data_IF_011755589904
#
_entry.id   IF_011755589904
#
_cell.length_a   1.000
_cell.length_b   1.000
_cell.length_c   1.000
_cell.angle_alpha   90.00
_cell.angle_beta   90.00
_cell.angle_gamma   90.00
#
_symmetry.space_group_name_H-M   'P 1'
#
loop_
_entity.id
_entity.type
_entity.pdbx_description
1 polymer ?
#
# COMPACT_ATOMS: atom_id res chain seq x y z
N UNK A 1 -46.76 2.96 2.05
CA UNK A 1 -45.77 2.10 0.84
C UNK A 1 -44.42 2.74 0.42
N UNK A 2 -43.52 2.90 0.33
CA UNK A 2 -42.71 3.62 -0.09
C UNK A 2 -42.59 3.81 -1.81
N UNK A 3 -42.39 5.12 -2.36
CA UNK A 3 -42.69 5.70 -3.75
C UNK A 3 -42.06 4.90 -4.18
N UNK A 4 -41.84 4.64 -5.80
CA UNK A 4 -40.69 3.99 -6.68
C UNK A 4 -39.75 5.39 -6.56
N UNK A 5 -39.60 6.65 -6.46
CA UNK A 5 -38.71 7.49 -6.59
C UNK A 5 -37.85 7.53 -5.27
N UNK A 6 -38.57 7.11 -4.37
CA UNK A 6 -38.15 7.31 -2.68
C UNK A 6 -36.83 5.85 -3.18
N UNK A 7 -37.41 4.76 -3.06
CA UNK A 7 -36.64 3.22 -3.60
C UNK A 7 -35.56 3.76 -4.66
N UNK A 8 -35.95 4.18 -5.62
CA UNK A 8 -34.53 4.90 -6.65
C UNK A 8 -33.50 5.36 -6.43
N UNK A 9 -33.78 6.31 -5.04
CA UNK A 9 -32.40 7.23 -4.10
C UNK A 9 -31.91 5.88 -3.10
N UNK A 10 -32.57 5.46 -2.78
CA UNK A 10 -32.21 4.04 -1.51
C UNK A 10 -31.12 3.45 -2.24
N UNK A 11 -32.16 2.42 -3.52
CA UNK A 11 -31.21 2.02 -4.36
C UNK A 11 -29.73 2.38 -4.88
N UNK A 12 -29.60 3.72 -5.18
CA UNK A 12 -28.84 4.29 -5.63
C UNK A 12 -27.82 5.02 -4.41
N UNK A 13 -27.66 5.15 -3.00
CA UNK A 13 -26.95 5.32 -2.12
C UNK A 13 -26.11 3.99 -1.76
N UNK A 14 -27.56 2.94 -1.41
CA UNK A 14 -26.62 1.09 -1.32
C UNK A 14 -25.60 0.85 -2.06
N UNK A 15 -25.81 1.36 -3.86
CA UNK A 15 -24.55 1.38 -4.44
C UNK A 15 -23.31 1.85 -4.64
N UNK A 16 -23.61 3.11 -4.21
CA UNK A 16 -22.49 4.15 -3.80
C UNK A 16 -21.19 3.49 -2.83
N UNK A 17 -22.55 2.78 -1.42
CA UNK A 17 -21.54 2.63 -0.21
C UNK A 17 -21.27 1.28 -0.31
N UNK A 18 -21.81 0.36 -0.77
CA UNK A 18 -21.64 -1.08 -1.34
C UNK A 18 -20.99 -1.38 -2.68
N UNK A 19 -21.35 -0.58 -3.51
CA UNK A 19 -20.54 -0.84 -4.55
C UNK A 19 -19.10 -1.04 -4.66
N UNK A 20 -18.58 -2.58 -5.34
CA UNK A 20 -17.22 -3.08 -5.10
C UNK A 20 -16.71 -2.26 -6.46
N UNK A 21 -15.52 -1.25 -5.44
CA UNK A 21 -14.62 -0.40 -6.36
C UNK A 21 -13.53 -0.95 -7.26
N UNK A 22 -13.75 -1.55 -8.36
CA UNK A 22 -12.92 -2.46 -8.87
C UNK A 22 -12.51 -1.76 -10.22
N UNK A 23 -11.40 -1.97 -10.67
CA UNK A 23 -10.18 -1.27 -11.85
C UNK A 23 -11.64 -1.91 -12.90
N UNK A 24 -12.18 -2.16 -13.89
CA UNK A 24 -12.23 -2.58 -14.59
C UNK A 24 -11.94 -2.67 -16.27
N UNK A 25 -10.97 -2.57 -16.42
CA UNK A 25 -10.34 -2.48 -17.78
C UNK A 25 -9.35 -3.46 -17.03
N UNK A 26 -9.13 -3.94 -15.38
CA UNK A 26 -8.33 -5.15 -15.31
C UNK A 26 -8.95 -6.27 -15.61
N UNK A 27 -10.15 -6.22 -15.29
CA UNK A 27 -11.37 -7.97 -15.21
C UNK A 27 -11.60 -8.11 -16.80
N UNK A 28 -11.94 -7.03 -17.66
CA UNK A 28 -12.83 -7.33 -19.20
C UNK A 28 -11.61 -7.84 -19.86
N UNK A 29 -10.50 -7.34 -20.08
CA UNK A 29 -9.06 -7.44 -20.59
C UNK A 29 -8.55 -9.52 -20.55
N UNK A 30 -9.04 -9.97 -21.12
CA UNK A 30 -8.92 -11.56 -21.56
C UNK A 30 -7.37 -11.85 -21.49
N UNK A 31 -6.16 -10.80 -22.01
CA UNK A 31 -4.72 -10.89 -22.31
C UNK A 31 -3.94 -10.24 -20.90
N UNK A 32 -4.43 -10.00 -20.31
CA UNK A 32 -3.55 -9.00 -19.34
C UNK A 32 -2.51 -9.45 -18.62
N UNK A 33 -1.70 -9.47 -18.13
CA UNK A 33 -0.13 -9.42 -17.51
C UNK A 33 -0.65 -9.31 -16.12
N UNK A 34 -0.68 -10.44 -15.19
CA UNK A 34 -0.90 -10.60 -13.98
C UNK A 34 0.41 -10.45 -13.63
N UNK A 35 0.79 -9.89 -12.13
CA UNK A 35 2.21 -9.86 -11.39
C UNK A 35 2.44 -11.16 -10.70
N UNK A 36 3.14 -11.83 -10.93
CA UNK A 36 3.62 -13.24 -10.43
C UNK A 36 3.29 -13.17 -8.82
N UNK A 37 2.97 -14.29 -8.33
CA UNK A 37 3.13 -14.56 -6.58
C UNK A 37 4.04 -14.50 -6.61
N UNK A 38 4.12 -13.69 -5.12
CA UNK A 38 5.79 -14.14 -4.43
C UNK A 38 6.81 -13.11 -5.45
N UNK A 39 6.95 -12.44 -6.62
CA UNK A 39 7.63 -11.67 -6.68
C UNK A 39 7.48 -10.15 -5.75
N UNK A 40 8.90 -9.53 -6.13
CA UNK A 40 9.14 -8.09 -5.86
C UNK A 40 8.69 -7.11 -6.31
N UNK A 41 7.27 -6.28 -5.91
CA UNK A 41 6.80 -5.25 -6.74
C UNK A 41 8.00 -3.83 -6.71
N UNK A 42 8.73 -3.57 -7.88
CA UNK A 42 9.43 -2.53 -8.17
C UNK A 42 9.52 -1.49 -7.55
N UNK A 43 7.87 -0.89 -7.47
CA UNK A 43 7.60 0.63 -6.66
C UNK A 43 7.87 0.46 -5.01
N UNK A 44 7.73 -0.34 -4.29
CA UNK A 44 7.54 -0.80 -3.01
C UNK A 44 8.50 -1.46 -1.99
N UNK A 45 9.55 -2.43 -3.19
CA UNK A 45 10.31 -3.45 -2.56
C UNK A 45 9.38 -4.72 -1.77
N UNK A 46 8.21 -4.64 -2.32
CA UNK A 46 7.17 -5.32 -1.59
C UNK A 46 6.94 -6.62 -2.07
N UNK A 47 6.38 -7.78 -1.40
CA UNK A 47 6.27 -9.05 -2.05
C UNK A 47 4.56 -9.07 -2.24
N UNK A 48 4.66 -9.47 -3.38
CA UNK A 48 3.23 -9.99 -3.96
C UNK A 48 2.66 -10.77 -3.11
N UNK A 49 2.26 -10.75 -1.81
CA UNK A 49 1.69 -11.83 -1.14
C UNK A 49 0.79 -12.17 -1.44
N UNK A 50 0.52 -13.53 -1.37
CA UNK A 50 -0.71 -14.40 -1.94
C UNK A 50 -1.66 -14.81 -0.61
N UNK A 51 -2.92 -14.25 -0.06
CA UNK A 51 -3.81 -14.52 0.45
C UNK A 51 -5.12 -15.34 0.14
N UNK A 52 -5.19 -16.51 0.79
CA UNK A 52 -6.34 -16.76 1.55
C UNK A 52 -7.86 -16.00 1.27
N UNK A 53 -9.01 -16.41 1.53
CA UNK A 53 -10.40 -15.52 2.16
C UNK A 53 -9.92 -15.61 3.79
N UNK A 54 -9.63 -16.59 4.11
CA UNK A 54 -9.67 -15.97 5.78
C UNK A 54 -8.20 -15.06 6.12
N UNK A 55 -7.11 -15.22 5.38
CA UNK A 55 -6.51 -14.12 5.68
C UNK A 55 -6.32 -12.58 5.70
N UNK A 56 -7.64 -12.55 4.65
CA UNK A 56 -7.78 -11.27 4.06
C UNK A 56 -8.24 -10.38 5.52
N UNK A 57 -8.53 -10.60 6.43
CA UNK A 57 -9.02 -9.78 7.58
C UNK A 57 -8.12 -9.91 8.80
N UNK A 58 -6.81 -10.26 8.49
CA UNK A 58 -5.84 -10.65 9.39
C UNK A 58 -4.63 -9.74 8.94
N UNK A 59 -4.93 -9.73 7.30
CA UNK A 59 -3.54 -9.13 6.39
C UNK A 59 -2.85 -7.89 7.35
N UNK A 60 -1.55 -8.35 7.42
CA UNK A 60 -0.72 -7.21 7.92
C UNK A 60 0.51 -7.25 6.60
N UNK A 61 0.61 -5.88 6.27
CA UNK A 61 1.85 -5.58 5.11
C UNK A 61 2.90 -5.84 5.68
N UNK A 62 3.50 -5.56 7.01
CA UNK A 62 4.77 -5.91 7.83
C UNK A 62 5.47 -7.13 7.91
N UNK A 63 4.15 -7.71 8.11
CA UNK A 63 4.31 -9.36 8.60
C UNK A 63 4.16 -10.33 7.34
N UNK A 64 3.52 -9.92 5.93
CA UNK A 64 3.36 -10.81 5.15
C UNK A 64 3.83 -10.22 3.66
N UNK A 65 4.33 -9.28 3.17
CA UNK A 65 4.54 -8.32 2.82
C UNK A 65 5.62 -7.60 2.28
N UNK A 66 6.79 -7.76 3.66
CA UNK A 66 8.11 -7.15 4.16
C UNK A 66 8.70 -8.21 3.63
N UNK A 67 9.88 -8.03 2.96
CA UNK A 67 11.28 -9.02 2.66
C UNK A 67 12.21 -8.90 3.32
N UNK A 68 12.31 -7.34 3.02
CA UNK A 68 13.61 -7.09 3.90
C UNK A 68 13.82 -6.41 5.25
N UNK A 69 14.78 -6.95 6.39
CA UNK A 69 15.03 -6.51 7.65
C UNK A 69 14.77 -5.80 7.95
N UNK A 70 13.85 -5.53 9.41
CA UNK A 70 13.54 -4.06 10.30
C UNK A 70 14.73 -3.09 11.02
N UNK A 71 15.97 -4.19 10.38
CA UNK A 71 17.16 -2.92 11.37
C UNK A 71 16.99 -1.65 11.36
N UNK A 72 17.35 -0.56 12.14
CA UNK A 72 17.14 0.66 11.94
C UNK A 72 18.47 1.38 11.42
N UNK A 73 17.91 2.00 9.75
CA UNK A 73 19.18 2.45 9.47
C UNK A 73 18.56 4.20 9.65
N UNK A 74 19.77 4.98 9.68
CA UNK A 74 19.54 6.15 9.38
C UNK A 74 19.91 7.01 8.04
N UNK A 75 18.40 7.76 7.39
CA UNK A 75 17.94 8.17 7.05
C UNK A 75 18.03 10.19 6.48
N UNK A 76 18.70 10.55 4.87
CA UNK A 76 18.38 11.48 4.69
C UNK A 76 16.99 11.88 3.78
N UNK A 77 16.22 12.40 3.68
CA UNK A 77 14.81 12.44 3.20
C UNK A 77 14.10 13.52 2.85
N UNK A 78 14.44 14.14 1.41
CA UNK A 78 13.97 14.99 1.29
C UNK A 78 12.10 15.32 1.15
N UNK A 79 11.80 16.37 1.91
CA UNK A 79 10.13 16.68 1.95
C UNK A 79 9.71 15.30 2.50
N UNK A 80 9.91 14.61 3.66
CA UNK A 80 9.32 13.48 4.02
C UNK A 80 7.80 13.28 3.72
N UNK A 81 6.90 12.50 3.68
CA UNK A 81 5.56 12.72 3.75
C UNK A 81 5.30 12.27 5.72
N UNK A 82 4.12 12.46 6.06
CA UNK A 82 4.02 12.66 7.36
C UNK A 82 3.90 11.63 7.88
N UNK A 83 3.44 10.08 7.20
CA UNK A 83 3.31 8.95 7.80
C UNK A 83 3.84 8.13 6.23
N UNK A 84 4.47 6.69 6.38
CA UNK A 84 4.59 5.57 5.51
C UNK A 84 4.48 4.92 5.98
N UNK A 85 3.74 3.43 5.38
CA UNK A 85 3.17 2.28 6.40
C UNK A 85 2.52 2.58 7.66
N UNK A 86 3.33 2.27 8.83
CA UNK A 86 2.81 2.17 10.11
C UNK A 86 3.92 2.99 10.66
N UNK A 87 4.87 4.03 10.06
CA UNK A 87 5.69 4.56 10.38
C UNK A 87 4.97 6.19 10.31
N UNK A 88 5.50 6.66 11.57
CA UNK A 88 5.08 8.36 11.37
C UNK A 88 6.54 8.69 11.22
N UNK A 89 6.51 10.05 10.48
CA UNK A 89 7.85 10.35 10.07
C UNK A 89 7.52 12.17 10.27
N UNK A 90 6.53 12.75 10.78
CA UNK A 90 6.09 13.48 11.14
C UNK A 90 7.25 15.02 12.48
N UNK A 91 8.76 13.99 12.20
CA UNK A 91 9.75 14.76 13.05
C UNK A 91 10.89 15.16 12.04
N UNK A 92 10.86 16.01 12.61
CA UNK A 92 11.80 17.04 11.71
C UNK A 92 13.54 17.21 12.27
N UNK A 93 14.33 16.22 12.24
CA UNK A 93 15.44 15.94 12.47
C UNK A 93 16.17 15.74 11.16
N UNK A 94 17.52 16.06 11.42
CA UNK A 94 18.32 16.48 9.96
C UNK A 94 18.48 14.66 9.23
N UNK A 95 17.78 13.65 10.26
CA UNK A 95 17.85 12.11 9.88
C UNK A 95 17.42 11.64 10.71
N UNK A 96 16.18 10.31 9.80
CA UNK A 96 15.46 9.65 10.15
C UNK A 96 15.83 8.58 10.17
N UNK A 97 15.76 7.93 12.06
CA UNK A 97 15.85 6.62 11.65
C UNK A 97 14.62 5.80 11.25
N UNK A 98 14.86 4.90 10.30
CA UNK A 98 13.87 4.02 9.83
C UNK A 98 14.51 2.66 9.70
N UNK A 99 13.26 1.18 9.60
CA UNK A 99 13.50 0.01 9.27
C UNK A 99 13.77 -0.24 8.04
N UNK A 100 14.76 -0.78 7.71
CA UNK A 100 15.66 -0.78 6.35
C UNK A 100 14.72 -1.19 5.19
N UNK A 101 13.61 -1.83 5.43
CA UNK A 101 12.59 -2.15 4.32
C UNK A 101 12.01 -0.94 3.84
N UNK A 102 11.38 0.37 4.93
CA UNK A 102 11.37 1.65 4.76
C UNK A 102 12.34 2.33 3.84
N UNK A 103 13.62 2.38 3.99
CA UNK A 103 14.45 2.73 3.17
C UNK A 103 13.99 2.49 1.61
N UNK A 104 13.97 1.07 1.64
CA UNK A 104 14.23 0.18 0.24
C UNK A 104 12.93 0.69 -0.44
N UNK A 105 12.01 0.97 0.39
CA UNK A 105 10.39 1.75 -0.11
C UNK A 105 10.32 2.79 -0.48
N UNK A 106 11.33 3.73 -0.14
CA UNK A 106 11.53 5.16 -0.72
C UNK A 106 12.82 5.25 -1.84
N UNK A 107 13.53 4.18 -2.11
CA UNK A 107 14.29 4.17 -3.09
C UNK A 107 13.38 3.62 -4.33
N UNK A 108 12.50 2.46 -4.03
CA UNK A 108 12.01 2.46 -5.09
C UNK A 108 10.33 2.90 -5.45
N UNK A 109 9.89 3.82 -4.94
CA UNK A 109 8.94 5.15 -5.42
C UNK A 109 9.86 5.98 -5.49
N UNK A 110 10.77 6.28 -5.72
CA UNK A 110 11.63 7.57 -6.37
C UNK A 110 11.85 8.76 -5.67
N UNK A 111 11.51 8.19 -3.89
CA UNK A 111 11.68 9.92 -2.96
C UNK A 111 13.20 10.08 -3.29
N UNK A 112 13.82 10.54 -3.35
CA UNK A 112 15.06 11.54 -2.67
C UNK A 112 15.59 10.99 -1.36
N UNK A 113 16.61 10.16 -1.67
CA UNK A 113 16.68 9.65 0.14
C UNK A 113 18.26 9.11 -0.12
N UNK A 114 18.91 9.39 1.15
CA UNK A 114 20.11 8.75 1.69
C UNK A 114 20.72 8.54 2.33
N UNK A 115 21.21 7.16 2.64
CA UNK A 115 21.55 6.65 3.57
C UNK A 115 22.84 7.43 4.28
N UNK A 116 22.77 7.79 5.52
CA UNK A 116 24.24 8.06 6.36
C UNK A 116 25.19 6.77 7.09
N UNK A 117 26.08 7.04 5.83
CA UNK A 117 26.94 5.76 7.17
C UNK A 117 26.98 6.09 8.41
N UNK A 118 26.69 5.19 9.08
CA UNK A 118 27.26 5.09 10.59
C UNK A 118 28.91 4.83 10.70
#
# INVERSE_FOLDING_TARGET
>A
VIDPKSWEKVIQLIVEEEGVKIDERVTIDIKRLIRLPESLHGKTGMKVAVLSYHELEEFDVEKHAVVFPSEEVKIILKNPPKKVLNIDLSHRENFLEVPFYTFVYFLANGAEVERVKT
#
